data_IF_691860657433
#
_entry.id   IF_691860657433
#
_cell.length_a   1.000
_cell.length_b   1.000
_cell.length_c   1.000
_cell.angle_alpha   90.00
_cell.angle_beta   90.00
_cell.angle_gamma   90.00
#
_symmetry.space_group_name_H-M   'P 1'
#
loop_
_entity.id
_entity.type
_entity.pdbx_description
1 polymer ?
#
# COMPACT_ATOMS: atom_id res chain seq x y z
N UNK A 1 12.63 -10.53 -6.02
CA UNK A 1 13.51 -12.29 -6.10
C UNK A 1 14.70 -11.69 -4.75
N UNK A 2 15.21 -12.69 -4.60
CA UNK A 2 15.83 -12.80 -3.26
C UNK A 2 16.96 -13.73 -2.97
N UNK A 3 17.46 -13.35 -1.85
CA UNK A 3 18.98 -13.65 -1.84
C UNK A 3 19.04 -15.64 -1.57
N UNK A 4 19.80 -16.18 -2.31
CA UNK A 4 20.02 -17.80 -2.27
C UNK A 4 20.62 -18.01 -0.86
N UNK A 5 19.99 -18.98 0.17
CA UNK A 5 20.55 -19.87 1.12
C UNK A 5 21.60 -20.07 0.66
N UNK A 6 23.13 -20.61 0.74
CA UNK A 6 24.29 -20.96 0.66
C UNK A 6 24.87 -22.57 1.96
N UNK A 7 24.46 -21.86 2.84
CA UNK A 7 25.08 -23.19 4.01
C UNK A 7 24.07 -22.38 5.62
N UNK A 8 24.14 -23.25 6.32
CA UNK A 8 23.85 -23.09 7.61
C UNK A 8 25.29 -24.22 8.35
N UNK A 9 25.79 -23.24 8.91
CA UNK A 9 27.36 -24.14 9.76
C UNK A 9 27.58 -22.97 11.01
N UNK A 10 28.56 -23.63 11.69
CA UNK A 10 29.19 -23.34 13.29
C UNK A 10 30.57 -22.04 12.27
N UNK A 11 30.37 -21.36 13.09
CA UNK A 11 31.51 -20.51 13.34
C UNK A 11 33.06 -20.78 13.17
N UNK A 12 33.92 -20.40 12.57
CA UNK A 12 35.40 -20.62 12.30
C UNK A 12 35.87 -19.32 12.91
N UNK A 13 37.12 -19.40 13.49
CA UNK A 13 37.50 -18.49 14.43
C UNK A 13 38.56 -17.49 13.67
N UNK A 14 38.29 -15.98 13.60
CA UNK A 14 39.10 -14.82 12.85
C UNK A 14 38.25 -14.50 11.46
N UNK A 15 36.67 -15.55 10.94
CA UNK A 15 35.77 -14.69 10.55
C UNK A 15 35.41 -13.67 10.54
N UNK A 16 35.14 -13.18 11.79
CA UNK A 16 34.32 -11.93 12.54
C UNK A 16 34.73 -10.78 11.66
N UNK A 17 36.14 -11.13 11.09
CA UNK A 17 36.55 -9.33 10.60
C UNK A 17 37.64 -8.80 11.27
N UNK A 18 37.46 -8.65 13.03
CA UNK A 18 37.49 -7.85 13.94
C UNK A 18 36.71 -7.05 14.60
N UNK A 19 35.09 -7.70 14.11
CA UNK A 19 33.59 -6.87 14.62
C UNK A 19 33.37 -7.51 16.72
N UNK A 20 34.16 -8.52 16.33
CA UNK A 20 33.97 -9.28 17.62
C UNK A 20 34.82 -9.88 17.82
N UNK A 21 35.46 -9.98 19.24
CA UNK A 21 36.32 -11.48 20.07
C UNK A 21 35.83 -13.02 19.24
N UNK A 22 37.06 -13.62 19.48
CA UNK A 22 36.46 -15.12 18.25
C UNK A 22 35.85 -15.54 19.86
N UNK A 23 35.85 -15.39 21.00
CA UNK A 23 35.21 -16.20 22.08
C UNK A 23 33.92 -15.76 22.18
N UNK A 24 33.13 -14.44 21.03
CA UNK A 24 31.71 -14.16 21.42
C UNK A 24 31.56 -14.75 20.06
N UNK A 25 32.47 -14.79 18.95
CA UNK A 25 32.12 -15.19 17.88
C UNK A 25 31.94 -16.41 17.68
N UNK A 26 32.41 -17.66 18.15
CA UNK A 26 32.57 -19.39 18.39
C UNK A 26 31.87 -19.38 19.60
N UNK A 27 31.07 -18.56 20.59
CA UNK A 27 30.37 -19.03 21.27
C UNK A 27 29.62 -20.45 21.48
N UNK A 28 29.05 -21.05 22.55
CA UNK A 28 28.33 -21.70 22.60
C UNK A 28 26.68 -21.46 21.86
N UNK A 29 25.73 -22.28 21.27
CA UNK A 29 24.64 -21.65 20.59
C UNK A 29 24.79 -20.98 19.58
N UNK A 30 26.32 -20.60 19.08
CA UNK A 30 26.40 -19.73 17.63
C UNK A 30 26.00 -20.29 16.53
N UNK A 31 26.11 -19.88 15.59
CA UNK A 31 25.67 -20.36 13.76
C UNK A 31 25.85 -19.42 12.99
N UNK A 32 26.79 -19.56 11.75
CA UNK A 32 26.43 -19.19 10.33
C UNK A 32 25.53 -19.33 9.73
N UNK A 33 24.92 -18.54 9.03
CA UNK A 33 24.12 -18.63 8.35
C UNK A 33 24.21 -17.51 6.59
N UNK A 34 24.42 -18.74 5.85
CA UNK A 34 25.11 -17.67 4.32
C UNK A 34 24.07 -17.33 3.44
N UNK A 35 24.01 -16.45 2.80
CA UNK A 35 23.47 -15.91 1.85
C UNK A 35 23.98 -15.41 0.68
N UNK A 36 23.84 -15.19 -0.44
CA UNK A 36 24.41 -15.07 -1.90
C UNK A 36 23.11 -13.81 -2.46
N UNK A 37 22.87 -12.64 -2.69
CA UNK A 37 22.07 -12.14 -3.61
C UNK A 37 23.00 -12.59 -5.22
N UNK A 38 22.74 -12.92 -6.21
CA UNK A 38 23.51 -12.79 -7.33
C UNK A 38 23.20 -11.63 -8.35
N UNK A 39 22.16 -10.98 -7.80
CA UNK A 39 21.27 -9.78 -8.57
C UNK A 39 22.50 -8.75 -7.91
N UNK A 40 22.87 -7.18 -8.61
CA UNK A 40 22.78 -6.49 -7.84
C UNK A 40 21.31 -5.36 -7.58
N UNK A 41 21.35 -5.21 -6.20
CA UNK A 41 20.67 -4.43 -5.85
C UNK A 41 21.03 -3.19 -5.62
N UNK A 42 20.41 -1.95 -5.04
CA UNK A 42 20.59 -0.89 -4.44
C UNK A 42 20.25 -1.12 -2.67
N UNK A 43 21.19 -0.64 -2.06
CA UNK A 43 21.53 -0.77 -0.26
C UNK A 43 20.19 -0.81 0.38
N UNK A 44 18.97 -0.11 -0.19
CA UNK A 44 18.03 -0.02 0.62
C UNK A 44 16.59 -1.13 0.73
N UNK A 45 16.97 -2.18 -0.06
CA UNK A 45 16.63 -3.54 -1.02
C UNK A 45 17.47 -4.42 0.22
N UNK A 46 18.14 -4.20 0.98
CA UNK A 46 19.15 -5.12 1.83
C UNK A 46 17.74 -5.10 3.03
N UNK A 47 17.19 -6.38 3.35
CA UNK A 47 16.78 -6.68 4.22
C UNK A 47 17.27 -7.90 5.12
N UNK A 48 17.01 -8.17 6.31
CA UNK A 48 17.26 -9.58 6.81
C UNK A 48 16.76 -9.23 8.46
N UNK A 49 16.07 -10.70 8.44
CA UNK A 49 15.25 -10.71 9.95
C UNK A 49 15.97 -12.12 10.92
N UNK A 50 15.76 -11.99 11.68
CA UNK A 50 16.58 -13.20 12.97
C UNK A 50 15.89 -12.98 14.49
N UNK A 51 15.60 -14.33 14.13
CA UNK A 51 14.48 -14.82 15.56
C UNK A 51 14.05 -16.26 15.17
N UNK A 52 13.42 -16.94 15.97
CA UNK A 52 13.12 -18.41 16.30
C UNK A 52 11.99 -18.37 15.28
N UNK A 53 12.25 -18.56 14.07
CA UNK A 53 11.66 -18.57 12.42
C UNK A 53 11.08 -19.43 12.12
N UNK A 54 9.93 -19.96 12.01
CA UNK A 54 9.16 -21.20 11.21
C UNK A 54 8.53 -20.28 9.87
N UNK A 55 8.18 -21.58 8.92
CA UNK A 55 7.41 -20.73 7.95
C UNK A 55 6.40 -21.92 7.66
N UNK A 56 5.24 -21.33 6.50
CA UNK A 56 4.06 -22.40 6.34
C UNK A 56 4.25 -21.64 4.56
N UNK A 57 4.06 -23.07 3.82
CA UNK A 57 3.96 -23.50 2.42
C UNK A 57 2.12 -22.75 2.40
N UNK A 58 2.23 -21.72 1.72
CA UNK A 58 0.83 -20.90 1.00
C UNK A 58 0.20 -20.71 -0.61
N UNK A 59 1.25 -21.72 -1.26
CA UNK A 59 1.07 -21.08 -2.77
C UNK A 59 2.45 -21.84 -3.31
N UNK A 60 1.96 -22.66 -4.72
CA UNK A 60 3.19 -23.56 -5.10
C UNK A 60 4.76 -23.22 -4.86
N UNK A 61 5.06 -21.70 -5.02
CA UNK A 61 6.32 -21.06 -4.70
C UNK A 61 6.06 -19.63 -3.39
N UNK A 62 5.15 -19.94 -3.00
CA UNK A 62 4.84 -18.69 -2.17
C UNK A 62 4.90 -19.48 -0.71
N UNK A 63 5.68 -18.82 0.60
CA UNK A 63 5.97 -19.52 1.95
C UNK A 63 5.48 -17.47 2.54
N UNK A 64 5.15 -18.43 3.81
CA UNK A 64 4.48 -17.01 4.94
C UNK A 64 6.14 -17.60 5.94
N UNK A 65 6.72 -16.87 6.79
CA UNK A 65 7.69 -16.72 7.60
C UNK A 65 7.39 -15.79 8.62
N UNK A 66 6.73 -16.55 9.88
CA UNK A 66 6.80 -15.76 10.96
C UNK A 66 7.29 -16.68 12.55
N UNK A 67 7.79 -16.24 13.62
CA UNK A 67 7.69 -16.39 14.70
C UNK A 67 7.36 -18.15 14.97
N UNK A 68 7.97 -19.02 15.53
CA UNK A 68 7.94 -20.64 15.49
C UNK A 68 7.08 -21.00 16.11
N UNK A 69 6.12 -20.56 16.65
CA UNK A 69 5.31 -20.50 17.31
C UNK A 69 4.02 -21.36 16.53
N UNK A 70 3.26 -23.04 16.73
CA UNK A 70 2.66 -22.97 16.01
C UNK A 70 1.43 -22.20 15.52
N UNK A 71 0.92 -21.53 16.71
CA UNK A 71 -0.69 -21.16 16.73
C UNK A 71 -0.22 -19.53 15.87
N UNK A 72 0.79 -19.27 16.04
CA UNK A 72 1.37 -17.98 15.02
C UNK A 72 1.95 -17.84 13.50
N UNK A 73 2.11 -19.06 13.22
CA UNK A 73 2.27 -19.70 12.52
C UNK A 73 1.22 -20.43 11.11
N UNK A 74 -0.20 -20.96 12.13
CA UNK A 74 -1.25 -21.23 11.45
C UNK A 74 -2.11 -19.98 10.89
N UNK A 75 -1.80 -18.77 12.07
CA UNK A 75 -2.43 -17.98 12.19
C UNK A 75 -2.44 -16.95 10.56
N UNK A 76 -0.63 -16.50 10.59
CA UNK A 76 0.03 -16.05 9.86
C UNK A 76 -0.28 -17.05 8.52
N UNK A 77 -0.64 -18.23 8.44
CA UNK A 77 -1.10 -19.35 7.52
C UNK A 77 -2.59 -19.17 6.91
N UNK A 78 -3.10 -18.54 7.77
CA UNK A 78 -4.69 -18.38 7.09
C UNK A 78 -4.95 -17.10 6.82
N UNK A 79 -4.47 -15.77 7.58
CA UNK A 79 -4.28 -14.41 6.96
C UNK A 79 -3.20 -14.58 5.60
N UNK A 80 -2.37 -15.25 5.56
CA UNK A 80 -2.05 -15.49 3.80
C UNK A 80 -2.46 -16.81 3.44
N UNK A 81 -3.38 -17.62 3.70
CA UNK A 81 -3.95 -18.73 2.90
C UNK A 81 -4.42 -18.33 1.72
N UNK A 82 -4.73 -17.08 1.86
CA UNK A 82 -5.24 -16.00 0.12
C UNK A 82 -4.00 -16.07 -0.84
N UNK A 83 -3.05 -16.02 -0.39
CA UNK A 83 -2.34 -15.75 -1.08
C UNK A 83 -1.60 -15.44 -2.05
N UNK A 84 -2.32 -16.59 -2.97
CA UNK A 84 -1.89 -16.91 -4.37
C UNK A 84 -3.10 -15.84 -5.09
N UNK A 85 -4.34 -15.57 -4.15
CA UNK A 85 -4.97 -14.84 -4.84
C UNK A 85 -4.86 -13.55 -5.02
N UNK A 86 -4.68 -13.40 -2.93
CA UNK A 86 -4.06 -12.23 -2.87
C UNK A 86 -2.41 -11.32 -3.48
N UNK A 87 -2.10 -12.33 -4.46
CA UNK A 87 -0.85 -11.53 -5.41
C UNK A 87 -1.63 -10.50 -6.55
N UNK A 88 -2.97 -10.38 -6.11
CA UNK A 88 -3.75 -9.25 -6.87
C UNK A 88 -3.37 -7.93 -5.69
N UNK A 89 -2.77 -7.68 -4.63
CA UNK A 89 -3.12 -6.87 -3.74
C UNK A 89 -1.54 -6.70 -3.75
N UNK A 90 -0.40 -8.10 -3.63
CA UNK A 90 0.63 -8.50 -3.65
C UNK A 90 1.32 -7.67 -4.72
N UNK A 91 0.43 -7.25 -6.05
CA UNK A 91 0.87 -7.20 -7.04
C UNK A 91 1.35 -5.54 -7.46
N UNK A 92 1.58 -5.39 -6.71
CA UNK A 92 2.56 -3.88 -6.11
C UNK A 92 3.89 -4.36 -5.85
N UNK A 93 4.11 -4.93 -4.58
CA UNK A 93 5.23 -5.59 -4.26
C UNK A 93 5.74 -6.97 -5.47
N UNK A 94 5.10 -7.44 -6.33
CA UNK A 94 5.24 -8.29 -7.61
C UNK A 94 5.64 -7.07 -8.68
N UNK A 95 5.49 -6.35 -8.98
CA UNK A 95 5.46 -4.92 -9.74
C UNK A 95 6.66 -4.65 -9.67
N UNK A 96 7.06 -4.20 -8.23
CA UNK A 96 8.56 -3.87 -7.96
C UNK A 96 9.91 -4.88 -7.99
N UNK A 97 9.37 -5.95 -8.79
CA UNK A 97 10.41 -7.11 -9.12
C UNK A 97 11.10 -7.07 -10.34
N UNK A 98 10.17 -5.90 -10.83
CA UNK A 98 11.10 -4.99 -12.50
C UNK A 98 11.17 -3.01 -12.11
N UNK A 99 10.25 -2.52 -11.42
CA UNK A 99 9.98 -1.46 -11.10
C UNK A 99 10.55 -0.86 -10.07
N UNK A 100 11.62 -0.75 -9.76
CA UNK A 100 12.20 -0.44 -8.31
C UNK A 100 13.60 -1.44 -8.05
N UNK A 101 13.70 -2.91 -8.37
CA UNK A 101 14.04 -4.17 -8.13
C UNK A 101 15.26 -4.00 -9.09
N UNK A 102 14.88 -3.76 -10.18
CA UNK A 102 15.90 -4.35 -11.96
C UNK A 102 15.84 -3.16 -12.73
N UNK A 103 14.94 -1.87 -12.69
CA UNK A 103 15.26 -0.76 -12.66
C UNK A 103 14.82 0.27 -11.73
N UNK A 104 16.08 0.93 -11.27
CA UNK A 104 16.31 1.74 -9.94
C UNK A 104 15.75 3.52 -10.09
N UNK A 105 15.19 4.01 -9.13
CA UNK A 105 15.55 5.19 -9.38
C UNK A 105 17.16 6.10 -8.97
N UNK A 106 17.44 6.80 -9.80
CA UNK A 106 18.67 7.68 -9.02
C UNK A 106 19.34 8.48 -8.03
N UNK A 107 17.76 8.96 -7.76
CA UNK A 107 17.87 9.53 -6.25
C UNK A 107 16.12 9.51 -5.91
N UNK A 108 15.99 10.08 -4.97
CA UNK A 108 14.41 10.16 -4.48
C UNK A 108 13.64 11.31 -5.26
N UNK A 109 14.46 12.15 -6.01
CA UNK A 109 14.14 13.01 -7.26
C UNK A 109 13.29 12.99 -8.31
N UNK A 110 13.85 11.08 -8.80
CA UNK A 110 13.20 10.72 -9.51
C UNK A 110 11.86 9.30 -9.01
N UNK A 111 12.12 8.98 -7.96
CA UNK A 111 11.19 8.01 -7.34
C UNK A 111 10.04 7.34 -7.66
N UNK A 112 9.05 8.71 -8.78
CA UNK A 112 8.08 8.27 -9.60
C UNK A 112 8.85 7.03 -10.49
N UNK A 113 9.36 6.97 -11.16
CA UNK A 113 10.27 5.78 -11.69
C UNK A 113 10.21 4.89 -11.29
N UNK A 114 9.69 3.98 -9.62
CA UNK A 114 9.83 3.08 -9.05
C UNK A 114 8.23 3.25 -9.39
N UNK A 115 7.24 3.81 -8.18
CA UNK A 115 6.09 3.66 -7.62
C UNK A 115 4.88 3.85 -9.25
N UNK A 116 5.21 4.60 -9.73
CA UNK A 116 4.51 4.86 -10.79
C UNK A 116 4.53 4.01 -12.05
N UNK A 117 5.28 3.87 -12.37
CA UNK A 117 5.79 2.20 -13.09
C UNK A 117 5.28 0.84 -12.37
N UNK A 118 5.41 0.80 -11.17
CA UNK A 118 5.05 -0.44 -10.15
C UNK A 118 3.45 -0.32 -10.37
N UNK A 119 2.82 0.88 -9.79
CA UNK A 119 1.24 1.36 -9.98
C UNK A 119 0.53 1.19 -11.37
N UNK A 120 1.30 0.98 -12.26
CA UNK A 120 0.78 0.76 -14.02
C UNK A 120 0.63 -0.69 -14.16
N UNK A 121 1.48 -1.50 -13.34
CA UNK A 121 1.78 -2.58 -14.00
C UNK A 121 0.83 -3.44 -12.65
N UNK A 122 0.78 -2.77 -11.77
CA UNK A 122 0.01 -3.73 -10.65
C UNK A 122 -1.31 -3.33 -11.18
N UNK A 123 -1.68 -2.42 -11.54
CA UNK A 123 -3.23 -2.20 -12.53
C UNK A 123 -3.55 -3.02 -13.75
N UNK A 124 -2.40 -3.32 -14.36
CA UNK A 124 -2.43 -4.30 -15.77
C UNK A 124 -2.06 -5.91 -14.99
N UNK A 125 -1.83 -6.39 -13.77
CA UNK A 125 -1.45 -7.20 -13.53
C UNK A 125 -3.20 -7.54 -13.05
N UNK A 126 -3.63 -6.80 -12.15
CA UNK A 126 -5.16 -6.47 -11.52
C UNK A 126 -5.70 -6.69 -12.93
N UNK A 127 -5.87 -5.76 -13.99
CA UNK A 127 -6.49 -6.07 -15.19
C UNK A 127 -6.41 -7.25 -15.85
N UNK A 128 -5.57 -8.37 -16.04
CA UNK A 128 -5.33 -9.20 -16.80
C UNK A 128 -6.01 -10.27 -15.83
N UNK A 129 -5.73 -10.64 -14.55
CA UNK A 129 -6.19 -11.77 -13.36
C UNK A 129 -7.84 -11.02 -13.19
N UNK A 130 -7.99 -10.22 -12.48
CA UNK A 130 -9.58 -9.67 -12.25
C UNK A 130 -10.35 -9.26 -13.04
N UNK A 131 -10.00 -9.15 -14.68
CA UNK A 131 -10.93 -7.91 -15.42
C UNK A 131 -10.76 -6.51 -15.78
N UNK A 132 -10.68 -5.96 -16.73
CA UNK A 132 -10.87 -4.28 -17.06
C UNK A 132 -11.75 -3.99 -15.94
N UNK A 133 -12.93 -4.00 -15.58
CA UNK A 133 -13.51 -3.71 -14.60
C UNK A 133 -13.02 -2.93 -13.34
N UNK A 134 -12.38 -4.23 -12.47
CA UNK A 134 -11.50 -3.78 -11.42
C UNK A 134 -10.02 -3.44 -11.82
N UNK A 135 -9.66 -3.39 -12.68
CA UNK A 135 -8.44 -2.37 -12.92
C UNK A 135 -9.18 -0.90 -12.72
N UNK A 136 -10.12 -0.95 -13.82
CA UNK A 136 -10.68 0.66 -13.98
C UNK A 136 -11.31 1.41 -12.13
N UNK A 137 -11.65 0.41 -11.53
CA UNK A 137 -12.19 1.04 -10.26
C UNK A 137 -11.03 1.05 -9.22
N UNK A 138 -9.76 0.88 -9.31
CA UNK A 138 -8.42 0.57 -8.54
C UNK A 138 -8.06 1.93 -9.34
N UNK A 139 -7.95 2.26 -10.93
CA UNK A 139 -7.68 3.46 -11.11
C UNK A 139 -8.36 4.66 -10.63
N UNK A 140 -10.11 4.64 -10.44
CA UNK A 140 -10.80 5.65 -10.13
C UNK A 140 -10.73 5.99 -8.29
N UNK A 141 -10.20 4.98 -7.72
CA UNK A 141 -9.63 5.22 -6.45
C UNK A 141 -8.78 5.96 -6.18
N UNK A 142 -7.54 5.61 -7.28
CA UNK A 142 -6.36 6.42 -6.88
C UNK A 142 -5.94 7.59 -7.36
N UNK A 143 -7.02 8.12 -8.35
CA UNK A 143 -7.52 9.26 -9.02
C UNK A 143 -8.39 10.22 -7.51
N UNK A 144 -9.29 9.70 -7.02
CA UNK A 144 -9.58 10.33 -6.10
C UNK A 144 -8.51 10.74 -4.81
N UNK A 145 -7.68 9.55 -4.31
CA UNK A 145 -6.80 9.97 -3.78
C UNK A 145 -5.41 11.02 -3.98
N UNK A 146 -5.54 10.73 -5.10
CA UNK A 146 -4.50 11.97 -6.26
C UNK A 146 -5.04 13.10 -6.00
N UNK A 147 -6.34 14.02 -6.02
CA UNK A 147 -7.28 14.73 -6.12
C UNK A 147 -7.13 14.73 -4.40
N UNK A 148 -7.45 14.45 -3.56
CA UNK A 148 -7.24 14.80 -2.28
C UNK A 148 -5.93 15.13 -1.60
N UNK A 149 -4.81 14.36 -1.93
CA UNK A 149 -3.76 14.81 -1.92
C UNK A 149 -3.40 16.18 -2.53
N UNK A 150 -3.54 16.62 -3.74
CA UNK A 150 -3.51 17.99 -4.10
C UNK A 150 -3.96 19.06 -3.42
N UNK A 151 -5.49 18.78 -3.13
CA UNK A 151 -6.17 19.36 -2.06
C UNK A 151 -5.20 19.70 -0.57
N UNK A 152 -5.21 18.80 -0.30
CA UNK A 152 -4.03 18.73 1.30
C UNK A 152 -2.81 19.47 0.84
N UNK A 153 -1.79 19.18 -0.61
CA UNK A 153 -0.48 20.29 -0.24
C UNK A 153 -0.40 21.71 -1.54
N UNK A 154 -2.37 21.97 -1.51
CA UNK A 154 -2.38 23.50 -2.19
C UNK A 154 -1.38 24.49 -1.58
N UNK A 155 -1.25 24.29 -0.43
CA UNK A 155 -0.54 25.52 0.29
C UNK A 155 1.21 25.73 -0.29
N UNK A 156 1.60 24.14 -0.67
CA UNK A 156 3.04 23.61 -0.92
C UNK A 156 3.37 22.82 -2.19
N UNK A 157 2.59 23.86 -2.97
CA UNK A 157 2.58 22.65 -4.56
C UNK A 157 3.71 22.13 -5.22
N UNK A 158 4.96 22.52 -4.50
CA UNK A 158 6.30 21.75 -4.76
C UNK A 158 6.23 20.19 -4.74
N UNK A 159 5.19 19.96 -3.60
CA UNK A 159 5.37 18.52 -3.47
C UNK A 159 4.31 18.07 -4.30
N UNK A 160 3.89 18.45 -5.41
CA UNK A 160 2.54 18.13 -6.40
C UNK A 160 2.97 17.75 -7.63
N UNK A 161 4.84 17.68 -7.55
CA UNK A 161 5.46 17.38 -9.14
C UNK A 161 5.52 16.34 -9.05
N UNK A 162 5.97 15.35 -10.09
CA UNK A 162 6.26 14.03 -10.20
C UNK A 162 7.93 14.18 -10.43
N UNK A 163 8.83 15.39 -10.92
CA UNK A 163 10.44 14.79 -10.72
C UNK A 163 10.06 16.34 -9.24
N UNK A 164 9.85 15.75 -7.92
CA UNK A 164 9.97 16.51 -6.63
C UNK A 164 11.43 16.73 -6.44
N UNK A 165 11.78 17.62 -5.36
CA UNK A 165 13.09 18.30 -4.58
C UNK A 165 13.06 17.38 -3.20
N UNK A 166 13.51 16.01 -3.11
CA UNK A 166 13.18 15.50 -1.91
C UNK A 166 14.34 15.23 -1.06
N UNK A 167 14.72 16.06 -0.48
CA UNK A 167 15.82 16.69 0.74
C UNK A 167 14.86 16.24 2.04
N UNK A 168 14.49 15.24 2.45
CA UNK A 168 14.08 14.63 3.99
C UNK A 168 12.30 14.78 3.83
N UNK A 169 11.52 14.49 2.56
CA UNK A 169 10.24 13.97 2.35
C UNK A 169 9.92 12.31 2.15
N UNK A 170 9.23 11.77 2.30
CA UNK A 170 8.70 10.46 2.35
C UNK A 170 7.75 10.58 0.72
N UNK A 171 8.09 9.59 -0.58
CA UNK A 171 7.85 9.74 -1.55
C UNK A 171 6.90 9.37 -2.33
N UNK A 172 5.82 8.42 -1.91
CA UNK A 172 4.79 7.48 -2.69
C UNK A 172 3.55 8.12 -3.57
N UNK A 173 3.52 8.63 -4.76
CA UNK A 173 2.26 9.13 -5.27
C UNK A 173 2.72 9.10 -6.79
N UNK A 174 1.50 9.26 -7.61
CA UNK A 174 1.21 10.34 -8.96
C UNK A 174 1.59 9.03 -10.56
N UNK A 175 0.88 8.86 -11.39
CA UNK A 175 1.02 8.40 -12.90
C UNK A 175 -0.72 8.09 -13.77
N UNK A 176 -0.65 8.36 -15.32
CA UNK A 176 0.07 8.55 -16.73
C UNK A 176 -1.03 8.10 -17.72
N UNK A 177 -0.73 8.80 -18.66
CA UNK A 177 -1.27 7.81 -19.57
C UNK A 177 0.00 7.60 -21.26
N UNK A 178 -0.31 6.64 -21.62
CA UNK A 178 0.35 6.12 -23.67
C UNK A 178 -0.67 4.73 -24.02
N UNK A 179 -0.64 4.58 -25.37
CA UNK A 179 -1.70 3.98 -26.03
C UNK A 179 -1.12 2.48 -25.87
N UNK A 180 -2.01 1.76 -25.74
CA UNK A 180 -1.77 0.42 -25.18
C UNK A 180 -0.75 -0.64 -25.71
N UNK A 181 -0.58 -1.21 -27.20
CA UNK A 181 0.09 -1.72 -27.69
C UNK A 181 1.66 -1.47 -27.85
N UNK A 182 1.70 -0.42 -28.11
CA UNK A 182 2.81 0.19 -28.69
C UNK A 182 3.51 0.85 -27.07
N UNK A 183 3.00 0.63 -26.26
CA UNK A 183 3.70 1.37 -24.70
C UNK A 183 4.00 -0.47 -24.01
N UNK A 184 3.73 -1.51 -24.51
CA UNK A 184 4.03 -2.47 -24.30
C UNK A 184 5.09 -3.08 -24.41
N UNK A 185 5.38 -3.00 -26.18
CA UNK A 185 6.79 -2.93 -26.40
C UNK A 185 7.81 -1.94 -26.14
N UNK A 186 7.19 -0.53 -25.67
CA UNK A 186 8.51 0.37 -25.17
C UNK A 186 8.86 -0.11 -23.24
N UNK A 187 7.59 -0.55 -22.86
CA UNK A 187 8.42 -1.34 -21.68
C UNK A 187 8.93 -2.66 -21.78
N UNK A 188 9.13 -3.50 -22.85
CA UNK A 188 9.64 -4.48 -23.07
C UNK A 188 10.87 -4.08 -23.23
N UNK A 189 10.60 -3.18 -23.92
CA UNK A 189 12.48 -2.15 -24.39
C UNK A 189 13.34 -1.56 -23.43
N UNK A 190 12.37 -0.95 -22.53
CA UNK A 190 12.75 -0.13 -21.56
C UNK A 190 13.73 -1.25 -20.46
N UNK A 191 12.65 -2.44 -19.80
CA UNK A 191 13.01 -3.11 -18.85
C UNK A 191 14.48 -4.11 -19.51
N UNK A 192 14.38 -4.48 -20.47
CA UNK A 192 15.20 -4.89 -21.07
C UNK A 192 16.85 -4.05 -21.73
N UNK A 193 16.51 -2.71 -21.75
CA UNK A 193 17.74 -1.62 -21.84
C UNK A 193 18.01 -1.57 -20.48
N UNK A 194 17.28 -1.14 -19.25
CA UNK A 194 17.59 -0.26 -17.91
C UNK A 194 17.85 -1.48 -17.00
N UNK A 195 17.79 -2.49 -17.16
CA UNK A 195 17.98 -3.72 -15.83
C UNK A 195 19.44 -4.16 -15.71
N UNK A 196 19.34 -3.58 -14.47
CA UNK A 196 20.30 -3.64 -13.14
C UNK A 196 20.81 -2.09 -13.11
N UNK A 197 20.11 -1.60 -13.49
CA UNK A 197 21.05 0.19 -13.73
C UNK A 197 19.77 1.02 -12.89
N UNK A 198 20.45 2.08 -12.59
CA UNK A 198 19.55 3.15 -11.48
C UNK A 198 19.77 4.27 -12.96
N UNK A 199 18.68 4.91 -13.14
CA UNK A 199 17.98 6.45 -13.57
C UNK A 199 17.68 7.55 -13.05
N UNK A 200 17.70 8.61 -14.17
CA UNK A 200 17.18 9.68 -13.68
C UNK A 200 15.56 9.95 -14.26
N UNK A 201 14.80 10.96 -14.57
CA UNK A 201 13.79 11.36 -14.92
C UNK A 201 14.48 11.56 -16.27
N UNK A 202 15.41 12.04 -16.45
CA UNK A 202 15.98 13.03 -17.67
C UNK A 202 16.64 11.63 -18.62
N UNK A 203 17.22 10.48 -18.72
CA UNK A 203 17.62 9.62 -18.72
C UNK A 203 16.30 8.59 -19.64
N UNK A 204 15.28 8.76 -18.51
CA UNK A 204 14.14 7.83 -18.93
C UNK A 204 13.29 8.87 -20.43
N UNK A 205 13.37 10.07 -20.22
CA UNK A 205 12.56 11.22 -21.47
C UNK A 205 13.33 10.81 -22.62
N UNK A 206 14.82 11.14 -22.44
CA UNK A 206 15.71 11.13 -23.85
C UNK A 206 14.64 8.89 -24.39
N UNK A 207 15.30 8.21 -23.60
CA UNK A 207 14.58 6.75 -23.87
C UNK A 207 13.61 6.59 -24.52
N UNK A 208 12.52 7.92 -23.79
CA UNK A 208 10.93 7.95 -24.36
C UNK A 208 11.18 8.64 -25.85
N UNK A 209 11.47 9.70 -25.89
CA UNK A 209 11.60 10.71 -27.30
C UNK A 209 12.45 9.63 -28.21
N UNK A 210 13.39 8.86 -27.95
CA UNK A 210 14.19 7.97 -28.77
C UNK A 210 13.03 6.72 -29.50
N UNK A 211 12.75 6.20 -28.51
CA UNK A 211 11.65 5.06 -28.77
C UNK A 211 10.23 5.12 -29.32
N UNK A 212 9.87 6.82 -28.93
CA UNK A 212 8.02 7.05 -29.20
C UNK A 212 8.68 8.57 -30.29
N UNK A 213 9.09 8.51 -30.86
CA UNK A 213 9.18 9.81 -31.81
C UNK A 213 8.07 10.57 -32.15
N UNK A 214 8.02 12.04 -31.62
CA UNK A 214 7.10 12.80 -31.74
C UNK A 214 6.08 12.91 -30.47
N UNK A 215 6.22 12.05 -29.25
CA UNK A 215 5.89 12.32 -28.27
C UNK A 215 5.61 13.21 -27.51
N UNK A 216 6.60 14.50 -28.23
CA UNK A 216 6.31 15.84 -27.69
C UNK A 216 5.41 16.86 -28.19
N UNK A 217 4.84 15.87 -29.42
CA UNK A 217 3.32 16.98 -30.21
C UNK A 217 2.24 16.08 -29.51
N UNK A 218 2.01 15.29 -28.64
CA UNK A 218 0.78 15.01 -27.93
C UNK A 218 1.00 15.42 -26.61
N UNK A 219 1.72 15.11 -25.64
CA UNK A 219 2.21 15.67 -24.12
C UNK A 219 2.99 16.22 -23.87
N UNK A 220 2.71 17.31 -23.24
CA UNK A 220 3.46 18.40 -22.75
C UNK A 220 4.45 17.65 -21.78
N UNK A 221 5.98 16.64 -22.13
CA UNK A 221 6.95 15.69 -21.32
C UNK A 221 6.97 17.07 -19.90
N UNK A 222 7.21 18.08 -20.07
CA UNK A 222 7.88 19.12 -18.99
C UNK A 222 6.57 19.22 -18.16
N UNK A 223 5.28 19.54 -18.34
CA UNK A 223 3.89 19.96 -17.66
C UNK A 223 4.06 19.04 -16.76
N UNK A 224 4.56 17.58 -17.58
CA UNK A 224 4.44 16.19 -16.58
C UNK A 224 5.04 15.96 -15.95
N UNK A 225 6.23 16.49 -16.15
CA UNK A 225 7.36 15.96 -15.15
C UNK A 225 7.46 17.01 -13.98
N UNK A 226 8.08 18.48 -14.33
CA UNK A 226 8.06 19.74 -13.42
C UNK A 226 6.73 20.50 -13.00
N UNK A 227 5.88 20.40 -14.05
CA UNK A 227 4.32 21.30 -13.69
C UNK A 227 3.85 20.58 -12.17
N UNK A 228 3.20 21.41 -11.29
CA UNK A 228 2.33 21.38 -10.21
C UNK A 228 1.16 20.86 -10.46
N UNK A 229 0.33 20.58 -9.84
CA UNK A 229 -1.07 19.95 -9.79
C UNK A 229 -0.93 18.97 -11.00
N UNK A 230 -2.05 18.65 -10.88
CA UNK A 230 -2.80 17.47 -11.98
C UNK A 230 -2.79 18.17 -13.21
N UNK A 231 -1.73 17.55 -14.24
CA UNK A 231 -1.74 18.34 -15.47
C UNK A 231 -3.37 18.31 -16.31
N UNK A 232 -3.39 19.57 -16.83
CA UNK A 232 -4.61 19.54 -17.98
C UNK A 232 -5.01 18.58 -18.63
N UNK A 233 -4.07 18.05 -19.32
CA UNK A 233 -4.53 17.03 -20.17
C UNK A 233 -4.35 15.52 -19.74
N UNK A 234 -4.26 15.37 -18.44
CA UNK A 234 -4.85 13.97 -17.84
C UNK A 234 -6.01 13.70 -17.71
N UNK A 235 -6.94 12.88 -18.78
CA UNK A 235 -8.32 12.54 -18.21
C UNK A 235 -8.63 11.56 -17.06
N UNK A 236 -9.61 12.26 -16.25
CA UNK A 236 -9.67 11.43 -15.60
C UNK A 236 -10.99 9.86 -15.61
N UNK A 237 -10.59 8.93 -15.14
CA UNK A 237 -11.13 7.71 -14.93
C UNK A 237 -12.39 7.51 -14.95
N UNK A 238 -13.14 7.08 -15.56
CA UNK A 238 -14.58 7.03 -15.77
C UNK A 238 -14.86 5.15 -15.48
N UNK A 239 -15.40 5.06 -14.03
CA UNK A 239 -15.49 3.61 -13.72
C UNK A 239 -17.24 3.62 -12.95
N UNK A 240 -17.90 2.69 -13.55
CA UNK A 240 -19.15 2.53 -13.43
C UNK A 240 -19.23 1.77 -11.95
N UNK A 241 -18.98 1.12 -11.35
CA UNK A 241 -18.82 0.61 -9.82
C UNK A 241 -18.27 1.67 -8.98
N UNK A 242 -17.55 2.41 -9.20
CA UNK A 242 -16.90 3.72 -8.04
C UNK A 242 -18.28 4.38 -8.42
N UNK A 243 -18.73 5.06 -9.92
CA UNK A 243 -19.89 5.87 -9.28
C UNK A 243 -21.34 5.32 -8.97
N UNK A 244 -21.68 3.98 -9.61
CA UNK A 244 -22.78 3.83 -8.76
C UNK A 244 -22.69 3.35 -7.19
N UNK A 245 -21.53 2.86 -6.47
CA UNK A 245 -20.95 3.24 -5.11
C UNK A 245 -21.07 4.26 -4.54
N UNK A 246 -20.51 5.45 -4.99
CA UNK A 246 -20.66 6.70 -5.00
C UNK A 246 -22.51 7.10 -4.88
N UNK A 247 -22.88 7.05 -5.63
CA UNK A 247 -24.22 7.22 -5.59
C UNK A 247 -25.01 6.88 -4.31
N UNK A 248 -24.82 5.53 -4.08
CA UNK A 248 -25.51 4.43 -3.22
C UNK A 248 -25.03 5.37 -1.79
N UNK A 249 -23.37 6.11 -1.46
CA UNK A 249 -23.07 6.58 -0.39
C UNK A 249 -23.91 8.05 -0.05
N UNK A 250 -23.82 8.88 -1.44
CA UNK A 250 -24.97 9.64 -1.42
C UNK A 250 -26.06 10.15 -0.82
N UNK A 251 -26.85 8.95 -1.17
CA UNK A 251 -28.67 8.31 -1.02
C UNK A 251 -28.57 8.21 0.54
N UNK A 252 -28.00 8.19 1.30
CA UNK A 252 -27.76 8.10 2.64
C UNK A 252 -27.70 9.38 3.14
N UNK A 253 -27.96 10.54 2.40
CA UNK A 253 -28.24 11.51 3.02
C UNK A 253 -30.20 12.13 3.04
N UNK A 254 -30.42 11.14 2.26
CA UNK A 254 -32.03 11.00 2.60
C UNK A 254 -32.89 9.69 3.09
N UNK A 255 -31.87 9.18 4.14
CA UNK A 255 -31.82 7.80 4.44
C UNK A 255 -32.25 6.91 3.86
N UNK A 256 -32.09 6.27 2.60
CA UNK A 256 -31.24 5.24 1.95
C UNK A 256 -30.33 4.56 2.37
N UNK A 257 -30.49 3.06 2.88
CA UNK A 257 -29.22 2.34 2.55
C UNK A 257 -29.17 1.31 1.57
N UNK A 258 -28.28 0.97 0.69
CA UNK A 258 -28.71 -0.06 -0.34
C UNK A 258 -29.54 -0.91 -0.10
N UNK A 259 -30.38 -1.77 -0.54
CA UNK A 259 -30.72 -3.42 -0.23
C UNK A 259 -29.45 -4.41 -0.66
N UNK A 260 -29.98 -5.90 -0.03
CA UNK A 260 -28.79 -6.91 0.18
C UNK A 260 -28.36 -7.16 -1.20
N UNK A 261 -28.99 -7.20 -2.09
CA UNK A 261 -29.04 -7.60 -3.49
C UNK A 261 -27.98 -6.25 -4.16
N UNK A 262 -28.27 -5.22 -3.60
CA UNK A 262 -27.16 -4.18 -4.24
C UNK A 262 -25.70 -3.53 -3.48
N UNK A 263 -25.50 -4.97 -2.61
CA UNK A 263 -24.20 -5.09 -2.17
C UNK A 263 -23.74 -6.35 -2.20
N UNK A 264 -24.34 -7.42 -2.46
CA UNK A 264 -24.47 -8.86 -2.85
C UNK A 264 -22.92 -9.17 -3.31
N UNK A 265 -22.36 -8.66 -4.08
CA UNK A 265 -21.24 -8.84 -4.84
C UNK A 265 -20.19 -7.87 -3.88
N UNK A 266 -20.02 -7.14 -3.51
CA UNK A 266 -19.14 -6.16 -2.39
C UNK A 266 -18.46 -6.82 -1.51
N UNK A 267 -16.97 -7.07 -1.68
CA UNK A 267 -15.93 -6.96 -1.05
C UNK A 267 -15.19 -6.09 -0.23
N UNK A 268 -13.61 -5.83 0.44
CA UNK A 268 -13.74 -4.92 1.44
C UNK A 268 -13.22 -3.77 0.82
N UNK A 269 -13.22 -3.67 -0.46
CA UNK A 269 -12.33 -1.96 -1.23
C UNK A 269 -13.98 -1.77 -1.44
N UNK A 270 -15.04 -2.61 -1.71
CA UNK A 270 -16.06 -2.10 -2.43
C UNK A 270 -17.10 -1.06 -0.59
N UNK A 271 -16.78 -1.75 -0.14
CA UNK A 271 -17.42 -1.48 1.19
C UNK A 271 -16.73 -0.29 2.17
N UNK A 272 -14.91 -0.01 1.94
CA UNK A 272 -14.53 0.57 1.89
C UNK A 272 -15.01 1.87 1.61
N UNK A 273 -14.59 2.01 0.21
CA UNK A 273 -15.15 3.26 -0.62
C UNK A 273 -16.40 3.70 -0.14
N UNK A 274 -17.87 2.55 -0.11
CA UNK A 274 -19.24 3.05 0.25
C UNK A 274 -18.90 4.32 1.78
N UNK A 275 -18.33 3.33 2.90
CA UNK A 275 -18.31 3.49 3.62
C UNK A 275 -17.27 5.31 4.29
N UNK A 276 -16.38 5.27 3.40
CA UNK A 276 -15.50 6.73 3.35
C UNK A 276 -16.50 7.98 2.28
N UNK A 277 -17.55 7.42 1.49
CA UNK A 277 -18.17 8.80 0.83
C UNK A 277 -19.23 8.40 1.55
N UNK A 278 -19.71 8.06 2.56
CA UNK A 278 -20.64 8.79 3.43
C UNK A 278 -20.87 10.26 3.86
N UNK A 279 -21.71 10.80 4.26
CA UNK A 279 -21.97 12.07 4.66
C UNK A 279 -20.74 12.59 5.94
N UNK A 280 -20.21 14.14 5.29
CA UNK A 280 -19.24 13.75 6.57
C UNK A 280 -19.63 14.28 8.05
N UNK A 281 -21.21 14.01 8.28
CA UNK A 281 -21.97 13.74 9.32
C UNK A 281 -23.30 13.17 9.17
N UNK A 282 -22.73 11.81 10.11
CA UNK A 282 -24.11 10.66 10.32
C UNK A 282 -23.90 10.87 11.48
N UNK A 283 -25.43 10.59 12.67
CA UNK A 283 -25.84 10.51 13.55
C UNK A 283 -25.55 9.21 14.06
N UNK A 284 -25.04 8.75 15.61
CA UNK A 284 -25.08 7.53 16.03
C UNK A 284 -25.68 6.45 16.48
N UNK A 285 -27.10 6.83 15.85
CA UNK A 285 -28.24 6.05 15.50
C UNK A 285 -27.87 5.66 13.92
N UNK A 286 -27.57 6.22 13.21
CA UNK A 286 -27.58 5.61 11.53
C UNK A 286 -26.24 4.91 11.73
N UNK A 287 -25.47 4.96 12.35
CA UNK A 287 -24.56 3.90 12.65
C UNK A 287 -25.07 2.36 12.93
N UNK A 288 -25.39 2.73 14.10
CA UNK A 288 -26.27 1.39 14.74
C UNK A 288 -27.25 0.84 13.84
N UNK A 289 -27.72 1.42 12.54
CA UNK A 289 -28.49 0.85 12.13
C UNK A 289 -27.97 0.27 10.60
N UNK A 290 -26.67 1.28 10.41
CA UNK A 290 -25.93 0.57 9.13
C UNK A 290 -25.63 -0.92 9.93
N UNK A 291 -24.55 -0.93 10.86
CA UNK A 291 -24.33 -2.23 11.77
C UNK A 291 -25.00 -3.06 11.96
N UNK A 292 -26.78 -2.88 11.91
CA UNK A 292 -27.55 -3.98 12.34
C UNK A 292 -28.15 -4.69 10.74
N UNK A 293 -28.09 -4.03 10.07
CA UNK A 293 -28.08 -4.36 8.89
C UNK A 293 -27.18 -5.19 7.83
N UNK A 294 -25.78 -4.99 8.27
CA UNK A 294 -24.66 -5.31 7.60
C UNK A 294 -23.60 -6.46 8.31
N UNK A 295 -23.63 -6.05 9.67
CA UNK A 295 -22.86 -6.77 10.46
C UNK A 295 -21.06 -6.35 10.36
N UNK A 296 -21.09 -4.66 9.84
CA UNK A 296 -19.87 -4.56 9.70
C UNK A 296 -18.90 -4.13 10.79
N UNK A 297 -18.73 -4.35 12.11
CA UNK A 297 -18.35 -3.88 13.30
C UNK A 297 -18.15 -5.58 13.51
N UNK A 298 -18.48 -6.70 13.42
CA UNK A 298 -18.05 -8.05 13.17
C UNK A 298 -17.43 -8.62 11.88
N UNK A 299 -17.24 -7.51 10.94
CA UNK A 299 -16.56 -8.33 9.82
C UNK A 299 -15.22 -8.86 10.67
N UNK A 300 -14.67 -9.88 9.07
CA UNK A 300 -13.61 -10.76 9.17
C UNK A 300 -12.73 -9.81 7.83
N UNK A 301 -13.18 -9.26 6.99
CA UNK A 301 -12.51 -8.25 6.40
C UNK A 301 -12.05 -6.77 7.09
N UNK A 302 -10.73 -6.77 7.41
CA UNK A 302 -9.87 -5.68 8.20
C UNK A 302 -10.49 -4.55 7.77
N UNK A 303 -10.57 -4.12 6.21
CA UNK A 303 -10.67 -3.01 5.49
C UNK A 303 -12.19 -2.11 5.42
N UNK A 304 -13.18 -3.65 5.27
CA UNK A 304 -14.47 -3.13 6.01
C UNK A 304 -14.52 -2.85 7.68
N UNK A 305 -13.96 -3.57 8.37
CA UNK A 305 -13.92 -3.59 9.88
C UNK A 305 -13.53 -1.98 10.32
N UNK A 306 -12.30 -1.58 9.82
CA UNK A 306 -11.30 -0.35 10.25
C UNK A 306 -12.35 0.61 9.55
N UNK A 307 -12.77 0.54 8.56
CA UNK A 307 -13.77 1.77 7.83
C UNK A 307 -14.97 2.29 8.53
N UNK A 308 -15.69 1.29 9.02
CA UNK A 308 -16.83 0.82 10.09
C UNK A 308 -16.68 1.71 11.22
N UNK A 309 -15.01 1.46 11.79
CA UNK A 309 -14.73 1.76 12.94
C UNK A 309 -14.67 2.94 13.11
N UNK A 310 -14.12 3.37 11.89
CA UNK A 310 -13.41 4.84 11.61
C UNK A 310 -14.92 5.84 11.85
N UNK A 311 -15.79 5.40 11.01
CA UNK A 311 -17.13 5.88 10.63
C UNK A 311 -17.59 5.85 12.09
N UNK A 312 -17.83 4.79 13.09
CA UNK A 312 -18.60 4.64 14.36
C UNK A 312 -17.57 5.90 15.40
N UNK A 313 -16.36 6.29 14.97
CA UNK A 313 -15.40 7.40 15.79
C UNK A 313 -15.97 8.64 15.43
N UNK A 314 -15.85 8.80 14.46
CA UNK A 314 -16.29 10.70 13.82
C UNK A 314 -17.80 10.64 14.09
N UNK A 315 -18.82 9.68 13.84
CA UNK A 315 -19.81 9.60 14.61
C UNK A 315 -20.29 9.82 16.16
N UNK A 316 -19.06 9.44 16.73
CA UNK A 316 -19.18 9.33 18.22
C UNK A 316 -19.74 8.60 18.93
N UNK A 317 -20.55 7.40 17.84
CA UNK A 317 -20.79 5.92 18.66
C UNK A 317 -20.25 5.19 19.39
N UNK A 318 -20.44 5.72 20.53
CA UNK A 318 -19.80 4.98 21.88
C UNK A 318 -20.04 3.60 22.24
N UNK A 319 -21.27 2.65 21.62
CA UNK A 319 -21.59 1.83 21.39
C UNK A 319 -20.46 0.90 21.04
N UNK A 320 -19.51 1.25 19.90
CA UNK A 320 -18.43 0.56 19.58
C UNK A 320 -17.09 0.68 20.06
N UNK A 321 -16.83 1.66 20.57
CA UNK A 321 -15.49 2.03 21.91
C UNK A 321 -14.67 1.04 22.05
N UNK A 322 -15.69 0.01 22.69
CA UNK A 322 -15.06 -1.38 23.37
C UNK A 322 -14.49 -2.50 21.85
N UNK A 323 -15.02 -2.47 20.74
CA UNK A 323 -14.72 -3.03 19.36
C UNK A 323 -13.40 -2.39 18.48
N UNK A 324 -13.90 -1.05 19.01
CA UNK A 324 -12.18 -0.26 18.40
C UNK A 324 -10.72 -0.59 19.67
N UNK A 325 -10.94 -0.43 20.56
CA UNK A 325 -9.97 -1.07 21.91
C UNK A 325 -9.42 -2.34 21.60
N UNK A 326 -10.63 -3.78 21.26
CA UNK A 326 -10.13 -4.75 21.09
C UNK A 326 -9.49 -4.71 19.45
N UNK A 327 -9.93 -4.11 18.24
CA UNK A 327 -9.31 -4.22 16.82
C UNK A 327 -8.11 -3.68 16.92
N UNK A 328 -7.90 -2.51 17.73
CA UNK A 328 -6.58 -1.70 18.16
C UNK A 328 -5.83 -2.93 18.72
N UNK A 329 -5.68 -3.97 19.20
CA UNK A 329 -4.85 -4.64 19.96
C UNK A 329 -4.70 -6.00 18.98
N UNK A 330 -5.73 -6.32 18.35
CA UNK A 330 -5.50 -7.13 17.04
C UNK A 330 -4.87 -7.43 15.90
N UNK A 331 -4.65 -5.85 15.42
CA UNK A 331 -4.17 -5.22 14.38
C UNK A 331 -2.37 -4.79 14.41
N UNK A 332 -1.36 -4.86 13.70
CA UNK A 332 -0.55 -4.32 13.78
C UNK A 332 0.25 -3.59 12.59
N UNK A 333 -0.64 -3.50 11.29
CA UNK A 333 -0.66 -2.24 10.15
C UNK A 333 -1.06 -1.41 10.43
N UNK A 334 0.31 -0.02 10.03
CA UNK A 334 -0.52 1.24 9.80
C UNK A 334 -1.21 1.63 9.02
N UNK A 335 -1.97 0.65 7.60
CA UNK A 335 -2.90 1.13 7.17
C UNK A 335 -3.97 1.49 8.04
N UNK A 336 -4.39 0.17 8.87
CA UNK A 336 -5.67 0.17 9.44
C UNK A 336 -5.30 0.90 11.29
N UNK A 337 -4.01 1.02 11.75
CA UNK A 337 -3.87 1.84 13.28
C UNK A 337 -3.75 3.41 13.06
N UNK A 338 -3.22 3.84 11.57
CA UNK A 338 -3.26 5.33 12.27
C UNK A 338 -4.57 5.84 11.79
N UNK A 339 -5.41 5.61 11.03
CA UNK A 339 -6.78 5.78 10.42
C UNK A 339 -7.57 5.87 12.43
N UNK A 340 -7.91 5.13 12.66
CA UNK A 340 -8.39 4.28 13.99
C UNK A 340 -7.92 5.15 14.96
N UNK A 341 -6.17 5.63 15.07
CA UNK A 341 -5.59 6.65 16.16
C UNK A 341 -6.36 8.27 15.76
N UNK A 342 -5.93 8.18 14.44
CA UNK A 342 -6.20 9.92 13.98
C UNK A 342 -7.70 10.19 14.43
N UNK A 343 -8.98 9.09 14.00
CA UNK A 343 -10.26 9.30 14.73
C UNK A 343 -10.45 9.72 16.00
N UNK A 344 -9.46 9.12 16.71
CA UNK A 344 -9.68 8.93 18.10
C UNK A 344 -9.35 10.51 18.86
N UNK A 345 -8.21 10.88 18.04
CA UNK A 345 -7.45 12.46 18.45
C UNK A 345 -8.50 13.17 18.03
N UNK A 346 -8.59 13.20 16.89
CA UNK A 346 -9.16 14.10 16.15
C UNK A 346 -11.07 14.59 16.71
N UNK A 347 -11.78 13.04 17.42
CA UNK A 347 -13.27 13.04 18.13
C UNK A 347 -13.44 13.94 19.04
N UNK A 348 -12.14 14.20 20.13
CA UNK A 348 -12.05 14.29 21.60
C UNK A 348 -12.55 15.66 22.00
N UNK A 349 -13.89 15.66 21.87
CA UNK A 349 -14.90 16.90 22.28
C UNK A 349 -15.00 16.65 23.70
N UNK A 350 -15.16 15.55 24.48
CA UNK A 350 -15.71 15.34 26.07
C UNK A 350 -14.22 14.60 26.43
N UNK A 351 -14.43 14.99 27.87
CA UNK A 351 -13.21 14.09 28.81
C UNK A 351 -13.16 12.75 29.06
N UNK A 352 -13.95 11.92 28.49
CA UNK A 352 -14.15 10.69 28.81
C UNK A 352 -13.84 9.85 27.35
N UNK A 353 -14.07 10.92 26.18
CA UNK A 353 -13.42 10.11 24.72
C UNK A 353 -11.69 10.56 24.83
N UNK A 354 -11.16 11.63 25.54
CA UNK A 354 -9.84 11.93 25.85
C UNK A 354 -8.79 10.96 26.70
N UNK A 355 -9.51 10.57 27.64
CA UNK A 355 -9.29 9.38 28.41
C UNK A 355 -9.43 8.09 27.78
N UNK A 356 -10.22 7.88 27.03
CA UNK A 356 -10.29 6.52 25.97
C UNK A 356 -8.95 6.27 25.06
N UNK A 357 -9.05 7.92 23.98
CA UNK A 357 -7.61 7.66 23.34
C UNK A 357 -6.76 7.80 23.71
N UNK A 358 -6.13 8.30 25.02
CA UNK A 358 -5.30 8.35 25.69
C UNK A 358 -5.04 7.01 26.30
N UNK A 359 -5.72 6.05 26.81
CA UNK A 359 -5.82 4.66 27.13
C UNK A 359 -5.34 3.84 25.84
N UNK A 360 -5.84 4.06 24.65
CA UNK A 360 -5.65 2.84 23.42
C UNK A 360 -3.89 3.35 23.34
N UNK A 361 -3.60 4.98 22.95
CA UNK A 361 -2.14 5.07 22.44
C UNK A 361 -1.03 4.82 23.59
N UNK A 362 -1.28 4.99 24.66
CA UNK A 362 -0.16 4.26 25.61
C UNK A 362 0.52 2.71 25.68
N UNK A 363 -0.48 2.46 24.84
CA UNK A 363 -0.02 1.04 24.65
C UNK A 363 0.47 0.03 23.04
N UNK A 364 0.74 0.97 22.41
CA UNK A 364 1.82 1.25 21.28
C UNK A 364 2.66 2.15 20.71
N UNK A 365 3.73 1.24 21.58
CA UNK A 365 4.84 2.39 21.63
C UNK A 365 6.05 2.52 20.19
N UNK A 366 5.07 1.46 20.02
CA UNK A 366 5.63 1.78 18.15
C UNK A 366 5.13 2.91 16.80
N UNK A 367 3.96 2.66 17.60
CA UNK A 367 3.13 3.18 16.43
C UNK A 367 3.27 4.78 16.36
N UNK A 368 4.09 5.80 16.42
CA UNK A 368 4.39 6.76 16.37
C UNK A 368 5.44 7.35 15.92
N UNK A 369 6.55 6.30 15.29
CA UNK A 369 7.85 6.31 14.34
C UNK A 369 7.86 5.75 12.88
N UNK A 370 6.95 6.06 12.51
CA UNK A 370 7.28 6.23 10.50
C UNK A 370 6.10 7.58 10.44
#
# INVERSE_FOLDING_TARGET
>A
MGAKHVCRRDPVPGECGGACDDSLWCGEGRVVEEFVMEQPIPPYLFAFAVGELGFREVGPRTKVYSEAVPGVLDAAATEFAGTEEMIKVVAHELAHSWTGNLITNKSNDHFWLNEGFTTYAERRIVEAVQGKERAVLNIGIGWKGLVEEMERFKDNMEFTKLKTNQQGVDPDDVYSQIGRPAFDEFLKKYIATFKFQSIDTDTFLDFLKANVPGIENHIDLKVWTEGTGIPPDAMEPASDIYTKIVSLANEFKVGRMPNEDEVADWGGQEWELYLENLPKSVEASQVLALDARYGLSESKDYEVKVAFLQLAISSRCSNYYNEVEKTLKEVGRMKYLRPLYTGLVQGTGKEEEKIFAKRCSQRHVLAIIL
#
